data_IF_774567758557
#
_entry.id   IF_774567758557
#
_cell.length_a   1.000
_cell.length_b   1.000
_cell.length_c   1.000
_cell.angle_alpha   90.00
_cell.angle_beta   90.00
_cell.angle_gamma   90.00
#
_symmetry.space_group_name_H-M   'P 1'
#
loop_
_entity.id
_entity.type
_entity.pdbx_description
1 polymer ?
#
# COMPACT_ATOMS: atom_id res chain seq x y z
N UNK A 1 -27.40 60.69 13.27
CA UNK A 1 -25.92 59.75 12.90
C UNK A 1 -27.31 58.65 12.10
N UNK A 2 -26.81 58.29 10.45
CA UNK A 2 -27.37 57.93 9.68
C UNK A 2 -27.80 55.97 9.81
N UNK A 3 -28.97 55.37 9.90
CA UNK A 3 -29.44 54.23 10.35
C UNK A 3 -28.43 53.10 9.06
N UNK A 4 -28.04 53.68 8.11
CA UNK A 4 -27.31 53.22 7.07
C UNK A 4 -25.99 53.06 7.67
N UNK A 5 -25.31 54.23 7.95
CA UNK A 5 -24.03 53.47 8.93
C UNK A 5 -23.97 53.23 9.91
N UNK A 6 -24.81 52.77 10.74
CA UNK A 6 -24.62 51.76 11.72
C UNK A 6 -25.13 50.51 11.11
N UNK A 7 -25.59 50.52 9.85
CA UNK A 7 -25.97 48.40 9.37
C UNK A 7 -24.41 48.22 8.78
N UNK A 8 -23.86 48.66 7.90
CA UNK A 8 -22.75 48.88 7.72
C UNK A 8 -21.65 48.63 8.40
N UNK A 9 -21.54 49.62 9.65
CA UNK A 9 -20.53 48.94 11.04
C UNK A 9 -21.39 47.51 11.22
N UNK A 10 -22.38 47.12 11.50
CA UNK A 10 -22.49 45.87 11.96
C UNK A 10 -22.19 44.65 11.14
N UNK A 11 -22.58 45.25 9.68
CA UNK A 11 -22.16 44.21 8.59
C UNK A 11 -20.09 43.37 8.92
N UNK A 12 -19.71 45.01 9.31
CA UNK A 12 -18.09 44.72 8.78
C UNK A 12 -17.89 43.76 10.54
N UNK A 13 -18.34 44.27 11.67
CA UNK A 13 -18.35 43.46 12.76
C UNK A 13 -18.78 42.00 12.65
N UNK A 14 -19.38 41.52 11.93
CA UNK A 14 -19.95 39.98 11.58
C UNK A 14 -18.99 39.43 10.47
N UNK A 15 -18.73 40.66 9.53
CA UNK A 15 -17.43 40.09 8.59
C UNK A 15 -16.33 39.55 9.10
N UNK A 16 -16.33 40.30 10.13
CA UNK A 16 -14.72 39.85 11.15
C UNK A 16 -14.70 39.25 12.18
N UNK A 17 -16.04 38.87 12.47
CA UNK A 17 -16.41 37.96 13.56
C UNK A 17 -16.20 36.57 12.58
N UNK A 18 -16.39 35.85 11.57
CA UNK A 18 -16.63 35.11 10.61
C UNK A 18 -15.02 34.58 10.76
N UNK A 19 -14.75 33.54 11.44
CA UNK A 19 -13.56 32.67 11.33
C UNK A 19 -13.32 32.30 9.50
N UNK A 20 -11.46 33.28 9.78
CA UNK A 20 -11.42 33.26 8.12
C UNK A 20 -11.40 31.28 8.02
N UNK A 21 -11.05 31.48 5.86
CA UNK A 21 -11.31 30.29 5.94
C UNK A 21 -10.77 28.82 6.43
N UNK A 22 -9.72 29.23 7.04
CA UNK A 22 -8.84 28.17 7.63
C UNK A 22 -9.05 27.25 9.22
N UNK A 23 -10.22 28.80 9.74
CA UNK A 23 -10.76 29.01 11.08
C UNK A 23 -12.21 28.13 11.19
N UNK A 24 -12.70 27.94 9.69
CA UNK A 24 -14.23 27.47 9.47
C UNK A 24 -13.77 25.73 9.08
N UNK A 25 -12.44 25.98 8.26
CA UNK A 25 -12.41 24.43 8.23
C UNK A 25 -11.81 23.63 9.45
N UNK A 26 -11.37 24.16 10.04
CA UNK A 26 -10.31 23.13 11.73
C UNK A 26 -11.74 23.64 12.32
N UNK A 27 -12.79 24.39 12.35
CA UNK A 27 -14.34 24.08 13.20
C UNK A 27 -14.92 23.30 12.94
N UNK A 28 -14.94 22.84 11.26
CA UNK A 28 -16.35 21.78 10.55
C UNK A 28 -15.57 20.61 10.46
N UNK A 29 -13.73 20.20 10.58
CA UNK A 29 -13.63 18.94 9.76
C UNK A 29 -12.09 19.12 10.43
N UNK A 30 -11.71 19.04 12.07
CA UNK A 30 -11.02 18.99 12.92
C UNK A 30 -9.69 17.91 12.54
N UNK A 31 -10.28 16.99 12.18
CA UNK A 31 -9.47 15.78 11.87
C UNK A 31 -8.73 15.99 10.12
N UNK A 32 -9.28 16.53 9.58
CA UNK A 32 -7.97 17.09 8.14
C UNK A 32 -6.79 17.39 8.57
N UNK A 33 -6.74 18.61 9.13
CA UNK A 33 -5.06 18.38 9.45
C UNK A 33 -4.06 17.32 9.61
N UNK A 34 -4.49 16.20 11.20
CA UNK A 34 -3.92 15.42 10.88
C UNK A 34 -3.75 14.21 10.25
N UNK A 35 -4.62 14.24 9.61
CA UNK A 35 -5.39 13.42 8.24
C UNK A 35 -4.47 13.46 7.07
N UNK A 36 -4.42 14.94 6.71
CA UNK A 36 -2.99 15.33 6.01
C UNK A 36 -1.65 15.15 6.38
N UNK A 37 -1.28 15.09 7.40
CA UNK A 37 -0.09 14.98 8.36
C UNK A 37 0.24 13.87 7.96
N UNK A 38 -0.81 12.45 8.18
CA UNK A 38 -0.38 11.26 7.81
C UNK A 38 -0.36 10.80 6.63
N UNK A 39 -0.87 11.13 5.39
CA UNK A 39 -0.91 11.26 4.09
C UNK A 39 0.30 11.51 3.76
N UNK A 40 1.19 12.61 4.35
CA UNK A 40 2.22 13.55 4.00
C UNK A 40 3.21 12.43 4.59
N UNK A 41 2.93 11.75 5.34
CA UNK A 41 4.30 11.27 6.09
C UNK A 41 4.97 9.77 5.74
N UNK A 42 3.39 9.36 4.98
CA UNK A 42 3.60 8.17 4.08
C UNK A 42 4.23 8.30 2.60
N UNK A 43 3.98 10.08 2.44
CA UNK A 43 5.03 10.07 1.35
C UNK A 43 5.99 10.18 1.43
N UNK A 44 6.50 11.02 2.77
CA UNK A 44 8.04 11.42 2.82
C UNK A 44 8.60 9.84 2.93
N UNK A 45 8.01 9.33 3.82
CA UNK A 45 8.95 7.76 4.08
C UNK A 45 8.87 7.00 2.72
N UNK A 46 8.06 7.29 1.65
CA UNK A 46 8.09 6.35 0.56
C UNK A 46 9.53 6.85 0.13
N UNK A 47 10.03 8.25 0.28
CA UNK A 47 10.96 8.26 -1.10
C UNK A 47 12.14 8.65 0.26
N UNK A 48 12.30 9.07 1.09
CA UNK A 48 13.40 9.54 2.36
C UNK A 48 13.13 8.49 4.11
N UNK A 49 13.60 7.34 3.68
CA UNK A 49 13.01 6.25 4.45
C UNK A 49 13.78 6.66 6.23
N UNK A 50 12.78 7.23 6.89
CA UNK A 50 13.18 8.05 7.81
C UNK A 50 13.61 6.58 9.06
N UNK A 51 14.72 6.80 9.72
CA UNK A 51 14.91 6.00 10.75
C UNK A 51 14.37 5.79 12.32
N UNK A 52 13.87 4.94 12.43
CA UNK A 52 12.62 4.50 13.41
C UNK A 52 13.43 5.42 14.83
N UNK A 53 14.18 5.67 15.35
CA UNK A 53 14.89 6.38 16.30
C UNK A 53 14.20 8.06 15.82
N UNK A 54 14.66 8.66 15.23
CA UNK A 54 13.79 9.76 15.14
C UNK A 54 12.48 9.81 15.12
N UNK A 55 11.64 9.43 14.30
CA UNK A 55 9.98 8.70 14.92
C UNK A 55 9.81 9.04 16.18
N UNK A 56 10.54 7.67 16.89
CA UNK A 56 10.71 8.21 18.55
C UNK A 56 11.31 9.42 19.20
N UNK A 57 12.35 9.89 19.08
CA UNK A 57 12.28 11.54 19.38
C UNK A 57 11.02 12.76 19.05
N UNK A 58 10.53 12.27 17.74
CA UNK A 58 9.14 12.95 17.54
C UNK A 58 8.09 13.10 18.40
N UNK A 59 7.83 11.70 18.27
CA UNK A 59 6.86 11.73 19.40
C UNK A 59 6.87 11.98 20.80
N UNK A 60 8.33 11.44 21.20
CA UNK A 60 8.73 12.20 22.93
C UNK A 60 8.46 13.35 22.96
N UNK A 61 8.73 14.42 21.91
CA UNK A 61 9.02 15.99 21.87
C UNK A 61 7.55 16.46 21.58
N UNK A 62 6.44 15.66 20.95
CA UNK A 62 5.18 15.81 20.98
C UNK A 62 4.36 15.80 22.41
N UNK A 63 4.67 14.69 23.11
CA UNK A 63 4.05 14.40 24.45
C UNK A 63 4.54 15.40 25.53
N UNK A 64 6.06 15.68 25.36
CA UNK A 64 6.59 16.71 26.16
C UNK A 64 5.85 18.28 25.93
N UNK A 65 5.56 18.47 24.81
CA UNK A 65 5.06 19.65 24.27
C UNK A 65 3.75 19.86 24.92
N UNK A 66 2.93 18.55 24.80
CA UNK A 66 1.63 18.27 25.17
C UNK A 66 0.95 18.71 26.87
N UNK A 67 2.28 17.87 27.30
CA UNK A 67 2.35 17.87 28.63
C UNK A 67 2.63 19.10 29.42
N UNK A 68 3.63 20.51 28.69
CA UNK A 68 4.12 21.62 28.99
C UNK A 68 2.79 22.53 30.07
N UNK A 69 3.10 22.86 31.19
CA UNK A 69 2.42 24.05 31.99
C UNK A 69 2.17 25.78 30.91
N UNK A 70 1.10 26.05 30.51
CA UNK A 70 1.12 27.41 29.87
C UNK A 70 -0.71 27.59 29.27
N UNK A 71 -0.47 29.11 29.10
CA UNK A 71 -2.02 29.34 29.04
C UNK A 71 -3.23 28.89 27.70
N UNK A 72 -4.15 28.76 27.90
CA UNK A 72 -4.97 27.95 27.17
C UNK A 72 -4.84 28.17 26.03
N UNK A 73 -5.23 28.95 25.12
CA UNK A 73 -4.45 29.18 23.60
C UNK A 73 -3.60 28.47 23.10
N UNK A 74 -2.45 28.64 23.90
CA UNK A 74 -0.76 28.29 23.78
C UNK A 74 -1.17 26.27 23.93
N UNK A 75 -1.74 26.11 24.51
CA UNK A 75 -1.97 24.46 24.90
C UNK A 75 -2.92 24.19 23.82
N UNK A 76 -4.03 24.79 23.57
CA UNK A 76 -4.67 24.02 22.30
C UNK A 76 -3.48 23.99 20.82
N UNK A 77 -2.82 25.16 20.61
CA UNK A 77 -2.24 24.81 19.40
C UNK A 77 -0.86 23.86 19.88
N UNK A 78 -0.48 23.65 20.79
CA UNK A 78 0.65 22.59 20.90
C UNK A 78 -0.08 21.13 20.84
N UNK A 79 -1.18 21.10 21.30
CA UNK A 79 -2.07 19.49 21.33
C UNK A 79 -2.52 19.56 20.09
N UNK A 80 -2.84 20.72 19.40
CA UNK A 80 -3.43 20.17 17.56
C UNK A 80 -2.00 19.88 16.96
N UNK A 81 -0.58 20.82 16.98
CA UNK A 81 0.72 20.16 16.55
C UNK A 81 1.06 18.90 17.12
N UNK A 82 1.10 18.68 18.49
CA UNK A 82 1.33 17.41 18.67
C UNK A 82 1.19 16.60 18.46
N UNK A 83 -0.55 16.17 18.32
CA UNK A 83 -1.55 15.60 17.59
C UNK A 83 -1.32 15.24 15.84
N UNK A 84 -0.93 16.47 15.15
CA UNK A 84 -0.29 16.23 13.88
C UNK A 84 0.75 15.34 13.47
N UNK A 85 1.69 15.79 14.74
CA UNK A 85 2.89 15.33 14.30
C UNK A 85 2.67 13.53 14.97
N UNK A 86 1.99 12.93 16.17
CA UNK A 86 1.96 11.98 16.28
C UNK A 86 1.12 10.96 15.18
N UNK A 87 -0.14 11.25 14.56
CA UNK A 87 -0.41 11.15 13.41
C UNK A 87 0.44 10.81 12.05
N UNK A 88 1.55 11.42 11.61
CA UNK A 88 2.61 11.84 10.98
C UNK A 88 3.20 10.49 11.54
N UNK A 89 3.74 10.23 12.44
CA UNK A 89 4.90 9.23 13.15
C UNK A 89 3.82 8.07 12.92
N UNK A 90 2.48 8.01 13.16
CA UNK A 90 1.70 6.49 12.81
C UNK A 90 1.90 6.17 11.15
N UNK A 91 1.84 7.60 10.44
CA UNK A 91 1.93 7.16 8.60
C UNK A 91 2.71 6.51 8.60
N UNK A 92 4.41 7.27 8.63
CA UNK A 92 5.44 6.25 8.91
C UNK A 92 5.79 5.14 9.19
N UNK A 93 5.27 5.04 10.01
CA UNK A 93 4.79 3.63 10.95
C UNK A 93 4.32 2.38 10.15
N UNK A 94 3.37 3.07 9.36
CA UNK A 94 2.08 2.39 8.66
C UNK A 94 2.67 1.60 7.60
N UNK A 95 3.93 2.50 6.53
CA UNK A 95 4.49 2.43 5.67
C UNK A 95 5.61 1.33 6.14
N UNK A 96 6.32 1.57 7.04
CA UNK A 96 7.24 0.38 7.40
C UNK A 96 6.77 -0.62 7.65
N UNK A 97 5.92 -1.00 8.68
CA UNK A 97 4.86 -2.30 8.91
C UNK A 97 4.27 -2.92 7.45
N UNK A 98 3.75 -2.26 6.47
CA UNK A 98 3.51 -2.66 5.38
C UNK A 98 4.58 -3.52 4.83
N UNK A 99 5.69 -2.76 4.56
CA UNK A 99 6.76 -3.38 3.97
C UNK A 99 7.13 -4.26 4.76
N UNK A 100 7.28 -4.54 6.02
CA UNK A 100 8.10 -5.63 6.86
C UNK A 100 7.11 -7.05 6.42
N UNK A 101 8.22 -7.92 5.85
CA UNK A 101 7.93 -9.56 6.31
C UNK A 101 7.47 -10.19 7.38
N UNK A 102 6.84 -10.91 7.52
CA UNK A 102 6.80 -11.81 8.65
C UNK A 102 7.99 -12.66 8.34
N UNK A 103 8.43 -13.79 9.36
CA UNK A 103 9.72 -14.25 9.34
C UNK A 103 9.23 -15.37 8.04
N UNK A 104 7.51 -15.95 8.26
CA UNK A 104 7.34 -17.18 7.36
C UNK A 104 6.92 -16.09 6.08
N UNK A 105 7.49 -15.60 5.36
CA UNK A 105 6.83 -15.02 4.32
C UNK A 105 7.28 -15.50 3.39
N UNK A 106 7.04 -15.41 2.19
CA UNK A 106 7.17 -16.34 0.82
C UNK A 106 8.94 -15.64 0.32
N UNK A 107 9.23 -14.42 0.31
CA UNK A 107 10.32 -13.39 0.26
C UNK A 107 11.45 -13.75 0.73
N UNK A 108 11.24 -14.79 1.90
CA UNK A 108 12.65 -14.86 2.35
C UNK A 108 12.85 -16.73 2.47
N UNK A 109 12.05 -17.42 1.65
CA UNK A 109 11.93 -18.97 1.28
C UNK A 109 12.23 -19.16 -0.07
N UNK A 110 12.61 -18.22 -1.04
CA UNK A 110 13.31 -18.22 -2.11
C UNK A 110 14.46 -17.35 -2.53
N UNK A 111 15.23 -17.91 -3.07
CA UNK A 111 16.76 -17.40 -3.52
C UNK A 111 16.26 -16.23 -4.93
N UNK A 112 17.46 -15.80 -5.18
CA UNK A 112 17.27 -15.00 -6.44
C UNK A 112 17.13 -15.59 -7.47
N UNK A 113 17.78 -16.99 -8.21
CA UNK A 113 17.41 -18.06 -9.21
C UNK A 113 15.65 -18.81 -9.08
N UNK A 114 15.55 -18.86 -10.41
CA UNK A 114 13.58 -19.71 -10.28
C UNK A 114 13.53 -21.10 -9.74
N UNK A 115 13.09 -21.35 -8.88
CA UNK A 115 13.04 -22.83 -8.37
C UNK A 115 11.58 -23.39 -8.37
N UNK A 116 11.85 -24.35 -9.04
CA UNK A 116 10.33 -25.02 -8.72
C UNK A 116 10.04 -25.66 -7.63
N UNK A 117 8.22 -25.35 -7.43
CA UNK A 117 7.21 -25.17 -6.30
C UNK A 117 6.16 -25.74 -6.36
N UNK A 118 5.85 -26.63 -5.30
CA UNK A 118 4.12 -26.56 -5.10
C UNK A 118 3.82 -25.75 -4.48
N UNK A 119 2.97 -24.85 -4.40
CA UNK A 119 2.15 -23.93 -3.70
C UNK A 119 0.71 -24.32 -3.33
N UNK A 120 0.32 -23.97 -2.18
CA UNK A 120 -1.32 -23.73 -1.54
C UNK A 120 -1.55 -23.08 -1.55
N UNK A 121 -2.50 -22.49 -1.60
CA UNK A 121 -3.16 -21.51 -1.12
C UNK A 121 -5.01 -21.08 -1.60
N UNK A 122 -5.11 -20.05 -1.03
CA UNK A 122 -6.78 -19.63 -1.60
C UNK A 122 -6.37 -18.52 -2.49
N UNK A 123 -7.43 -18.32 -3.50
CA UNK A 123 -7.11 -17.35 -4.80
C UNK A 123 -7.75 -16.03 -4.10
N UNK A 124 -7.17 -14.80 -4.76
CA UNK A 124 -7.73 -13.88 -3.41
C UNK A 124 -8.35 -12.75 -5.13
N UNK A 125 -8.01 -13.07 -6.27
CA UNK A 125 -8.38 -12.20 -7.54
C UNK A 125 -9.20 -13.39 -8.71
N UNK A 126 -9.95 -13.01 -9.57
CA UNK A 126 -10.69 -13.85 -10.47
C UNK A 126 -9.84 -13.75 -11.40
N UNK A 127 -9.04 -15.03 -12.34
CA UNK A 127 -8.00 -15.04 -13.45
C UNK A 127 -8.62 -13.83 -14.37
N UNK A 128 -7.27 -12.82 -14.84
CA UNK A 128 -7.59 -11.93 -15.88
C UNK A 128 -6.45 -12.11 -16.99
N UNK A 129 -7.00 -12.03 -17.69
CA UNK A 129 -6.77 -12.47 -19.18
C UNK A 129 -5.88 -11.32 -20.12
N UNK A 130 -4.69 -11.83 -20.57
CA UNK A 130 -4.05 -10.36 -20.90
C UNK A 130 -4.34 -10.18 -22.67
N UNK A 131 -5.66 -8.95 -22.73
CA UNK A 131 -5.85 -8.47 -23.97
C UNK A 131 -4.70 -8.22 -24.78
N UNK A 132 -4.27 -9.01 -25.63
CA UNK A 132 -2.76 -8.58 -26.68
C UNK A 132 -3.47 -7.85 -27.95
N UNK A 133 -4.86 -7.89 -28.07
CA UNK A 133 -5.24 -6.88 -29.24
C UNK A 133 -5.19 -5.50 -28.79
N UNK A 134 -4.54 -5.16 -27.47
CA UNK A 134 -4.80 -3.86 -27.30
C UNK A 134 -3.02 -3.56 -27.20
N UNK A 135 -2.19 -4.40 -27.86
CA UNK A 135 -0.29 -4.03 -27.99
C UNK A 135 -0.59 -3.72 -29.41
N UNK A 136 0.21 -2.59 -29.51
CA UNK A 136 0.58 -2.48 -30.79
C UNK A 136 1.36 -3.23 -31.69
N UNK A 137 2.07 -4.26 -30.88
CA UNK A 137 2.72 -5.67 -31.98
C UNK A 137 2.03 -7.29 -31.36
N UNK A 138 1.26 -7.14 -30.69
CA UNK A 138 0.48 -7.88 -29.47
C UNK A 138 -0.31 -9.18 -31.08
N UNK A 139 -0.52 -8.81 -31.75
CA UNK A 139 -0.78 -9.79 -33.38
C UNK A 139 -0.05 -10.51 -34.00
N UNK A 140 0.88 -10.71 -33.65
CA UNK A 140 2.26 -10.68 -34.32
C UNK A 140 2.88 -11.52 -33.38
N UNK A 141 2.03 -11.80 -31.92
CA UNK A 141 2.85 -13.15 -31.32
C UNK A 141 2.51 -13.94 -30.86
N UNK A 142 3.29 -14.78 -31.06
CA UNK A 142 3.00 -16.70 -31.78
C UNK A 142 2.60 -17.25 -29.77
N UNK A 143 2.72 -16.45 -28.94
CA UNK A 143 2.37 -16.89 -27.67
C UNK A 143 0.91 -17.72 -27.44
N UNK A 144 0.46 -18.62 -26.61
CA UNK A 144 -1.34 -18.82 -26.41
C UNK A 144 -1.24 -17.71 -25.83
N UNK A 145 -2.84 -17.40 -25.41
CA UNK A 145 -3.25 -17.35 -24.53
C UNK A 145 -2.87 -17.38 -22.86
N UNK A 146 -2.55 -16.04 -21.66
CA UNK A 146 -2.47 -15.86 -20.70
C UNK A 146 -3.06 -15.12 -20.02
N UNK A 147 -3.04 -15.94 -18.70
CA UNK A 147 -4.07 -14.97 -17.63
C UNK A 147 -3.18 -15.05 -16.39
N UNK A 148 -3.79 -14.20 -15.21
CA UNK A 148 -2.63 -13.88 -14.20
C UNK A 148 -3.75 -13.63 -13.04
N UNK A 149 -3.18 -13.94 -12.03
CA UNK A 149 -4.13 -13.56 -10.61
C UNK A 149 -3.31 -13.70 -9.77
N UNK A 150 -3.73 -13.60 -8.05
CA UNK A 150 -2.94 -13.72 -7.46
C UNK A 150 -4.14 -14.49 -6.10
N UNK A 151 -2.58 -15.12 -5.50
CA UNK A 151 -2.84 -16.19 -4.66
C UNK A 151 -2.19 -15.97 -3.42
N UNK A 152 -3.23 -15.62 -2.16
CA UNK A 152 -2.85 -15.96 -0.59
C UNK A 152 -1.91 -17.02 -0.01
N UNK A 153 -1.27 -17.21 -0.07
CA UNK A 153 0.02 -18.60 0.29
C UNK A 153 -0.58 -18.94 1.63
N UNK A 154 -0.52 -20.27 1.95
CA UNK A 154 -0.71 -20.50 3.08
C UNK A 154 0.27 -22.18 3.21
N UNK A 155 1.05 -22.39 1.89
CA UNK A 155 1.81 -23.91 2.56
C UNK A 155 3.22 -23.61 0.49
N UNK A 156 4.32 -23.66 0.82
CA UNK A 156 4.88 -23.85 -0.10
C UNK A 156 6.07 -25.31 0.12
N UNK A 157 6.14 -25.93 -0.72
CA UNK A 157 7.03 -27.04 -1.21
C UNK A 157 7.88 -27.03 -2.35
N UNK A 158 9.41 -26.92 -2.12
CA UNK A 158 10.35 -26.60 -3.14
C UNK A 158 11.36 -27.63 -3.11
N UNK A 159 12.19 -28.07 -2.90
CA UNK A 159 12.90 -29.25 -2.81
C UNK A 159 12.76 -29.78 -1.75
N UNK A 160 11.95 -29.69 -0.70
CA UNK A 160 11.55 -30.07 0.59
C UNK A 160 11.06 -30.64 1.16
N UNK A 161 10.10 -31.04 2.67
CA UNK A 161 9.20 -30.84 2.79
C UNK A 161 8.20 -29.30 2.72
N UNK A 162 6.88 -29.60 2.82
CA UNK A 162 5.79 -28.58 2.73
C UNK A 162 6.35 -27.72 3.88
N UNK A 163 5.66 -26.59 4.01
CA UNK A 163 6.61 -25.38 4.98
C UNK A 163 5.00 -24.39 5.17
N UNK A 164 4.71 -24.05 6.31
CA UNK A 164 3.90 -23.08 6.30
C UNK A 164 4.33 -21.59 5.64
N UNK A 165 4.06 -21.08 4.91
CA UNK A 165 4.41 -19.88 4.04
C UNK A 165 2.92 -18.72 4.21
N UNK A 166 3.59 -17.32 4.55
CA UNK A 166 2.64 -15.78 4.51
C UNK A 166 3.10 -15.09 3.09
N UNK A 167 2.11 -14.74 2.62
CA UNK A 167 2.16 -13.60 1.73
C UNK A 167 1.63 -14.30 0.57
N UNK A 168 1.48 -13.12 -0.53
CA UNK A 168 0.58 -12.90 -2.15
C UNK A 168 1.66 -12.92 -3.03
N UNK A 169 1.23 -14.30 -3.66
CA UNK A 169 1.97 -14.48 -4.76
C UNK A 169 1.36 -14.08 -6.35
N UNK A 170 1.84 -13.54 -7.20
CA UNK A 170 1.13 -13.54 -8.65
C UNK A 170 1.25 -14.43 -9.51
N UNK A 171 0.31 -15.06 -9.55
CA UNK A 171 0.18 -16.20 -10.60
C UNK A 171 0.03 -15.82 -12.20
N UNK A 172 0.99 -16.45 -12.82
CA UNK A 172 0.81 -16.25 -14.18
C UNK A 172 0.67 -17.59 -14.97
N UNK A 173 0.04 -18.16 -15.96
CA UNK A 173 -0.57 -19.26 -16.39
C UNK A 173 -0.56 -19.09 -17.74
N UNK A 174 0.17 -19.68 -18.40
CA UNK A 174 -0.20 -20.19 -19.87
C UNK A 174 -1.17 -20.89 -20.34
N UNK A 175 -1.98 -20.10 -20.68
CA UNK A 175 -3.53 -21.06 -20.80
C UNK A 175 -4.68 -20.28 -20.66
N UNK A 176 -5.71 -20.22 -21.39
CA UNK A 176 -7.07 -20.22 -20.29
C UNK A 176 -7.70 -20.88 -19.21
N UNK A 177 -7.86 -20.13 -17.91
CA UNK A 177 -8.44 -21.07 -16.74
C UNK A 177 -9.80 -20.96 -16.19
N UNK A 178 -10.83 -21.57 -16.49
CA UNK A 178 -11.98 -21.21 -16.34
C UNK A 178 -12.70 -21.57 -15.27
N UNK A 179 -12.10 -22.27 -14.54
CA UNK A 179 -12.71 -23.58 -13.18
C UNK A 179 -12.08 -22.10 -11.60
N UNK A 180 -11.24 -21.96 -12.06
CA UNK A 180 -10.34 -21.34 -10.75
C UNK A 180 -11.26 -19.39 -10.51
N UNK A 181 -11.88 -19.44 -9.32
CA UNK A 181 -13.02 -18.31 -8.84
C UNK A 181 -11.79 -17.51 -7.63
N UNK A 182 -12.16 -16.63 -6.91
CA UNK A 182 -11.69 -15.89 -6.08
C UNK A 182 -12.49 -16.72 -4.89
N UNK A 183 -12.02 -17.12 -3.59
CA UNK A 183 -11.91 -17.90 -2.55
C UNK A 183 -11.60 -19.22 -2.74
N UNK A 184 -11.26 -20.21 -4.00
CA UNK A 184 -10.78 -20.99 -4.22
C UNK A 184 -9.87 -21.48 -3.55
N UNK A 185 -9.70 -22.56 -3.05
CA UNK A 185 -8.33 -23.31 -2.38
C UNK A 185 -7.70 -23.89 -3.53
N UNK A 186 -6.59 -23.85 -3.79
CA UNK A 186 -6.00 -24.26 -4.87
C UNK A 186 -4.70 -25.05 -4.88
N UNK A 187 -4.19 -25.92 -5.07
CA UNK A 187 -2.57 -26.49 -5.45
C UNK A 187 -1.95 -25.73 -6.60
N UNK A 188 -0.56 -25.85 -7.31
CA UNK A 188 -0.51 -24.96 -8.30
C UNK A 188 1.38 -25.78 -8.38
N UNK A 189 1.61 -26.97 -9.35
CA UNK A 189 2.60 -26.77 -9.74
C UNK A 189 3.54 -25.76 -10.82
N UNK A 190 4.34 -24.56 -10.31
CA UNK A 190 5.04 -23.76 -10.70
C UNK A 190 6.55 -23.65 -10.80
N UNK A 191 7.04 -23.01 -11.16
CA UNK A 191 8.47 -22.21 -11.09
C UNK A 191 8.06 -21.11 -10.00
N UNK A 192 9.06 -20.27 -9.32
CA UNK A 192 8.73 -19.46 -8.65
C UNK A 192 10.06 -18.43 -9.17
N UNK A 193 9.80 -17.30 -9.07
CA UNK A 193 11.09 -16.40 -9.66
C UNK A 193 10.47 -14.82 -8.97
N UNK A 194 11.82 -14.22 -8.89
CA UNK A 194 11.49 -12.49 -8.10
C UNK A 194 11.13 -11.76 -9.60
N UNK A 195 10.65 -10.88 -9.25
CA UNK A 195 10.72 -10.18 -10.38
C UNK A 195 11.76 -9.17 -10.68
N UNK A 196 12.14 -9.20 -11.90
CA UNK A 196 13.39 -8.31 -12.55
C UNK A 196 13.30 -7.01 -12.89
N UNK A 197 14.17 -6.56 -13.16
CA UNK A 197 14.80 -5.05 -12.69
C UNK A 197 14.15 -4.62 -14.85
N UNK A 198 13.41 -3.65 -14.66
CA UNK A 198 13.48 -3.34 -15.81
C UNK A 198 15.11 -3.31 -17.33
N UNK A 199 15.21 -3.74 -17.87
CA UNK A 199 16.36 -4.39 -18.72
C UNK A 199 16.36 -3.32 -20.37
N UNK A 200 15.30 -2.41 -20.29
CA UNK A 200 15.53 -1.18 -21.40
C UNK A 200 14.98 0.02 -20.75
N UNK A 201 15.45 0.71 -20.88
CA UNK A 201 14.72 2.51 -20.38
C UNK A 201 13.46 2.92 -21.01
N UNK A 202 13.18 2.92 -20.54
CA UNK A 202 10.81 3.54 -20.36
C UNK A 202 10.14 2.29 -20.60
N UNK A 203 10.71 1.02 -20.26
CA UNK A 203 10.31 -0.08 -19.85
C UNK A 203 9.56 0.17 -18.55
N UNK A 204 8.28 -0.86 -18.36
CA UNK A 204 7.66 -0.28 -17.15
C UNK A 204 8.34 -1.36 -15.95
N UNK A 205 8.34 -0.82 -15.19
CA UNK A 205 8.98 -1.57 -13.43
C UNK A 205 7.63 -2.58 -13.26
N UNK A 206 7.71 -3.34 -13.77
CA UNK A 206 6.83 -4.21 -13.05
C UNK A 206 7.20 -4.83 -11.60
N UNK A 207 8.70 -4.54 -11.05
CA UNK A 207 9.01 -4.62 -9.34
C UNK A 207 8.92 -3.82 -8.81
N UNK A 208 8.86 -2.81 -9.19
CA UNK A 208 8.20 -1.32 -8.61
C UNK A 208 6.76 -1.42 -7.96
N UNK A 209 6.59 -1.64 -9.29
CA UNK A 209 4.62 -1.98 -9.48
C UNK A 209 4.08 -2.83 -8.12
N UNK A 210 4.91 -3.98 -8.37
CA UNK A 210 4.18 -5.13 -7.14
C UNK A 210 4.57 -5.17 -5.91
N UNK A 211 6.03 -4.39 -5.94
CA UNK A 211 6.10 -4.05 -4.47
C UNK A 211 5.15 -3.39 -3.68
N UNK A 212 4.95 -2.21 -4.26
CA UNK A 212 3.97 -1.16 -3.98
C UNK A 212 2.82 -1.96 -3.57
N UNK A 213 2.45 -2.78 -4.21
CA UNK A 213 1.08 -4.08 -3.84
C UNK A 213 2.00 -4.96 -2.50
N UNK A 214 2.89 -5.02 -1.69
CA UNK A 214 4.01 -5.94 -1.05
C UNK A 214 3.65 -7.62 -2.08
N UNK A 215 3.94 -7.26 -3.00
CA UNK A 215 3.61 -8.81 -3.92
C UNK A 215 5.74 -8.92 -4.46
N UNK A 216 5.91 -9.81 -4.19
CA UNK A 216 7.74 -9.63 -4.59
C UNK A 216 8.03 -11.09 -5.58
N UNK A 217 7.30 -11.84 -5.59
CA UNK A 217 7.74 -13.25 -5.82
C UNK A 217 6.23 -13.52 -6.80
N UNK A 218 6.54 -14.01 -8.15
CA UNK A 218 5.81 -14.45 -9.22
C UNK A 218 5.82 -16.11 -9.41
N UNK A 219 4.68 -16.75 -9.85
CA UNK A 219 4.85 -18.28 -9.70
C UNK A 219 3.99 -18.49 -11.36
N UNK A 220 5.30 -18.60 -11.93
CA UNK A 220 4.90 -19.47 -13.25
C UNK A 220 4.49 -20.30 -13.41
N UNK A 221 3.09 -21.07 -14.09
CA UNK A 221 2.22 -22.42 -14.19
C UNK A 221 2.30 -22.54 -15.75
N UNK A 222 3.07 -23.61 -16.25
CA UNK A 222 2.98 -24.05 -17.73
C UNK A 222 1.82 -24.52 -18.32
N UNK A 223 0.66 -24.94 -17.51
CA UNK A 223 -0.80 -25.09 -18.32
C UNK A 223 -1.90 -25.16 -17.42
N UNK A 224 -2.89 -24.82 -17.78
CA UNK A 224 -4.20 -24.72 -16.74
C UNK A 224 -4.08 -26.03 -16.10
N UNK A 225 -3.66 -27.29 -16.50
CA UNK A 225 -3.63 -28.47 -15.88
C UNK A 225 -2.53 -28.69 -14.66
N UNK A 226 -1.68 -27.83 -14.39
CA UNK A 226 -1.22 -27.73 -13.32
C UNK A 226 -1.75 -27.45 -11.96
N UNK A 227 -2.99 -27.02 -12.18
CA UNK A 227 -3.95 -26.19 -10.86
C UNK A 227 -4.91 -27.13 -10.74
N UNK A 228 -4.45 -27.54 -9.24
CA UNK A 228 -5.76 -28.73 -8.54
C UNK A 228 -6.85 -27.87 -7.69
N UNK A 229 -7.84 -28.01 -7.98
CA UNK A 229 -8.55 -27.47 -7.09
C UNK A 229 -8.95 -28.14 -5.49
N UNK A 230 -9.05 -27.88 -4.33
CA UNK A 230 -9.00 -28.43 -3.18
C UNK A 230 -10.15 -28.59 -2.43
#
# INVERSE_FOLDING_TARGET
MDSIRRQLRLLDERLDERPGAGGAIVAQCPLLLPAVAFIAAIVVENYFTIPTWLLMAIVLMAILAAAWPGNHRRRLYLTATAACLAMACTGAVRLKCFHQAPPDDIRNLIGDEPTLATLCGVVKTSPRYDNRNSWKFGRYTWTGESCSFYLKLRQVRTRGAWTEAAGTVRVQVSGRVEDVRPGDYVRLYCRLSRFGEPLNPGQFDIKRSMERRNIHVSASVKSPAGIELL
#
